data_IF_479001851565
#
_entry.id   IF_479001851565
#
_cell.length_a   1.000
_cell.length_b   1.000
_cell.length_c   1.000
_cell.angle_alpha   90.00
_cell.angle_beta   90.00
_cell.angle_gamma   90.00
#
_symmetry.space_group_name_H-M   'P 1'
#
loop_
_entity.id
_entity.type
_entity.pdbx_description
1 polymer ?
#
# COMPACT_ATOMS: atom_id res chain seq x y z
N UNK A 1 -56.47 -26.00 30.98
CA UNK A 1 -54.60 -24.96 31.18
C UNK A 1 -54.26 -25.33 29.58
N UNK A 2 -53.98 -24.18 29.24
CA UNK A 2 -53.42 -23.78 27.72
C UNK A 2 -52.04 -23.38 28.04
N UNK A 3 -50.94 -23.96 27.86
CA UNK A 3 -49.54 -23.30 28.19
C UNK A 3 -49.08 -22.73 26.93
N UNK A 4 -48.94 -21.99 26.37
CA UNK A 4 -48.58 -21.24 25.65
C UNK A 4 -47.17 -21.22 25.49
N UNK A 5 -46.43 -21.41 24.85
CA UNK A 5 -45.00 -21.31 25.09
C UNK A 5 -44.19 -20.69 23.86
N UNK A 6 -43.94 -19.60 24.05
CA UNK A 6 -43.61 -18.32 23.05
C UNK A 6 -41.77 -18.69 23.00
N UNK A 7 -41.67 -19.31 21.86
CA UNK A 7 -40.53 -19.47 21.27
C UNK A 7 -39.73 -17.57 20.94
N UNK A 8 -38.98 -17.00 21.55
CA UNK A 8 -37.97 -16.11 21.88
C UNK A 8 -37.29 -16.11 20.34
N UNK A 9 -37.22 -16.02 18.97
CA UNK A 9 -36.06 -15.90 18.24
C UNK A 9 -35.21 -15.18 18.38
N UNK A 10 -34.18 -15.33 19.03
CA UNK A 10 -32.63 -14.52 18.65
C UNK A 10 -32.14 -14.43 17.87
N UNK A 11 -32.23 -13.77 16.74
CA UNK A 11 -31.61 -13.20 15.75
C UNK A 11 -30.33 -13.35 16.00
N UNK A 12 -29.19 -13.97 16.39
CA UNK A 12 -28.24 -13.77 15.98
C UNK A 12 -27.51 -13.06 14.64
N UNK A 13 -27.30 -11.45 15.04
CA UNK A 13 -26.63 -10.70 14.26
C UNK A 13 -25.08 -10.67 14.48
N UNK A 14 -24.31 -11.53 13.59
CA UNK A 14 -23.06 -11.52 12.69
C UNK A 14 -23.04 -10.60 12.34
N UNK A 15 -22.32 -9.64 13.26
CA UNK A 15 -21.25 -8.69 13.07
C UNK A 15 -19.99 -9.63 12.41
N UNK A 16 -19.73 -9.65 11.45
CA UNK A 16 -18.97 -10.44 10.58
C UNK A 16 -17.75 -9.10 10.53
N UNK A 17 -16.82 -8.45 11.31
CA UNK A 17 -15.68 -7.87 11.38
C UNK A 17 -14.80 -7.60 10.08
N UNK A 18 -14.90 -6.62 9.26
CA UNK A 18 -14.62 -6.18 8.30
C UNK A 18 -13.38 -5.88 8.47
N UNK A 19 -11.91 -6.89 8.85
CA UNK A 19 -10.60 -6.75 8.98
C UNK A 19 -10.08 -5.56 7.74
N UNK A 20 -9.65 -4.16 8.27
CA UNK A 20 -9.70 -3.18 7.42
C UNK A 20 -8.02 -3.37 7.34
N UNK A 21 -7.93 -4.21 5.82
CA UNK A 21 -6.51 -4.49 5.26
C UNK A 21 -5.82 -3.27 4.46
N UNK A 22 -4.59 -3.13 4.09
CA UNK A 22 -4.29 -2.16 3.32
C UNK A 22 -4.54 -1.64 2.22
N UNK A 23 -3.52 -2.12 1.27
CA UNK A 23 -4.62 -2.33 -0.28
C UNK A 23 -5.43 -3.83 0.22
N UNK A 24 -6.34 -4.18 -0.18
CA UNK A 24 -6.81 -5.16 0.26
C UNK A 24 -6.17 -6.67 -1.13
N UNK A 25 -6.42 -7.87 0.03
CA UNK A 25 -5.66 -9.26 -0.53
C UNK A 25 -5.20 -8.79 -2.25
N UNK A 26 -6.40 -8.52 -2.91
CA UNK A 26 -6.42 -8.45 -4.37
C UNK A 26 -5.28 -7.58 -5.25
N UNK A 27 -5.54 -5.90 -4.17
CA UNK A 27 -4.89 -4.66 -4.30
C UNK A 27 -3.23 -5.46 -4.40
N UNK A 28 -3.03 -6.20 -2.95
CA UNK A 28 -1.67 -6.23 -2.94
C UNK A 28 -0.79 -7.32 -3.94
N UNK A 29 -1.70 -8.26 -3.93
CA UNK A 29 -1.60 -9.31 -5.20
C UNK A 29 -1.60 -8.62 -6.66
N UNK A 30 -2.39 -7.64 -6.91
CA UNK A 30 -1.46 -6.91 -8.51
C UNK A 30 -0.77 -6.05 -8.17
N UNK A 31 -0.28 -5.49 -6.96
CA UNK A 31 0.98 -4.85 -6.95
C UNK A 31 2.18 -5.57 -7.20
N UNK A 32 1.85 -6.61 -5.85
CA UNK A 32 3.31 -8.01 -6.16
C UNK A 32 3.31 -8.46 -7.74
N UNK A 33 2.47 -8.56 -8.69
CA UNK A 33 2.31 -9.50 -9.24
C UNK A 33 2.87 -8.09 -10.50
N UNK A 34 2.28 -7.16 -10.91
CA UNK A 34 3.55 -5.88 -12.09
C UNK A 34 4.88 -5.80 -11.22
N UNK A 35 4.59 -5.86 -10.11
CA UNK A 35 6.56 -5.91 -9.44
C UNK A 35 7.45 -6.95 -10.60
N UNK A 36 6.71 -8.19 -10.03
CA UNK A 36 7.27 -9.89 -10.83
C UNK A 36 7.56 -9.54 -12.01
N UNK A 37 6.16 -8.64 -12.82
CA UNK A 37 6.69 -8.67 -14.06
C UNK A 37 7.40 -6.99 -14.64
N UNK A 38 8.26 -6.77 -13.96
CA UNK A 38 8.77 -5.26 -13.86
C UNK A 38 10.44 -6.14 -13.63
N UNK A 39 11.07 -7.36 -12.96
CA UNK A 39 11.66 -7.69 -12.27
C UNK A 39 12.79 -8.81 -13.84
N UNK A 40 14.23 -8.26 -13.85
CA UNK A 40 15.06 -8.47 -14.88
C UNK A 40 14.60 -10.24 -14.55
N UNK A 41 14.87 -11.06 -15.40
CA UNK A 41 15.52 -12.95 -15.40
C UNK A 41 16.08 -13.11 -14.21
N UNK A 42 16.89 -12.34 -14.16
CA UNK A 42 18.14 -12.33 -12.77
C UNK A 42 17.54 -12.21 -11.35
N UNK A 43 17.06 -11.11 -11.62
CA UNK A 43 16.52 -10.75 -10.11
C UNK A 43 15.39 -11.52 -9.74
N UNK A 44 14.08 -11.88 -10.61
CA UNK A 44 13.52 -12.82 -10.28
C UNK A 44 13.83 -14.05 -9.95
N UNK A 45 14.92 -14.54 -10.50
CA UNK A 45 15.94 -15.97 -9.74
C UNK A 45 16.35 -15.81 -8.11
N UNK A 46 16.59 -14.48 -8.22
CA UNK A 46 17.49 -13.95 -6.56
C UNK A 46 16.24 -14.08 -5.59
N UNK A 47 14.80 -13.57 -6.37
CA UNK A 47 13.93 -13.17 -5.39
C UNK A 47 13.36 -14.75 -5.27
N UNK A 48 12.78 -15.34 -5.83
CA UNK A 48 12.68 -16.85 -5.70
C UNK A 48 13.30 -17.23 -4.80
N UNK A 49 14.81 -17.16 -4.35
CA UNK A 49 16.03 -17.98 -3.59
C UNK A 49 15.63 -17.28 -2.09
N UNK A 50 15.51 -16.33 -2.09
CA UNK A 50 15.26 -15.00 -0.90
C UNK A 50 13.69 -15.75 0.03
N UNK A 51 13.08 -16.00 -1.05
CA UNK A 51 11.28 -16.73 -0.36
C UNK A 51 11.85 -18.42 0.28
N UNK A 52 11.70 -18.40 1.79
CA UNK A 52 12.03 -19.79 2.40
C UNK A 52 10.35 -20.44 2.39
N UNK A 53 9.31 -19.82 2.32
CA UNK A 53 8.04 -20.34 2.26
C UNK A 53 7.28 -20.44 1.10
N UNK A 54 6.98 -21.71 0.78
CA UNK A 54 6.75 -23.03 -0.74
C UNK A 54 5.53 -22.12 -0.78
N UNK A 55 4.53 -21.71 0.38
CA UNK A 55 3.28 -21.54 -0.34
C UNK A 55 3.37 -20.21 -1.39
N UNK A 56 4.71 -19.27 -1.07
CA UNK A 56 4.71 -18.27 -2.00
C UNK A 56 5.05 -18.66 -3.48
N UNK A 57 5.20 -19.67 -4.01
CA UNK A 57 6.25 -20.50 -4.95
C UNK A 57 7.42 -19.46 -5.27
N UNK A 58 7.99 -18.93 -4.72
CA UNK A 58 9.02 -17.72 -4.99
C UNK A 58 8.90 -16.30 -6.02
N UNK A 59 7.26 -16.14 -5.65
CA UNK A 59 6.51 -15.00 -5.73
C UNK A 59 6.04 -13.77 -5.51
N UNK A 60 6.15 -12.40 -5.76
CA UNK A 60 6.41 -11.49 -4.77
C UNK A 60 4.50 -11.50 -4.58
N UNK A 61 3.42 -11.77 -5.63
CA UNK A 61 2.19 -11.43 -5.59
C UNK A 61 1.96 -12.22 -4.46
N UNK A 62 1.92 -13.66 -4.11
CA UNK A 62 1.27 -14.47 -3.29
C UNK A 62 1.99 -13.88 -1.60
N UNK A 63 3.07 -13.64 -1.88
CA UNK A 63 3.96 -12.87 -0.35
C UNK A 63 3.62 -11.56 0.14
N UNK A 64 2.33 -11.06 -0.89
CA UNK A 64 2.29 -9.55 -0.30
C UNK A 64 0.92 -9.55 0.58
N UNK A 65 0.67 -10.65 0.50
CA UNK A 65 -0.62 -10.05 1.62
C UNK A 65 -0.20 -10.44 2.97
N UNK A 66 0.89 -10.91 3.41
CA UNK A 66 1.59 -11.95 4.58
C UNK A 66 2.02 -11.11 6.06
N UNK A 67 2.33 -9.60 5.59
CA UNK A 67 2.60 -8.29 6.63
C UNK A 67 0.86 -8.57 7.40
N UNK A 68 -0.03 -8.11 6.34
CA UNK A 68 -1.24 -8.23 7.21
C UNK A 68 -1.73 -9.46 7.89
N UNK A 69 -1.09 -10.41 7.43
CA UNK A 69 -1.99 -12.01 8.32
C UNK A 69 -1.03 -11.93 9.47
N UNK A 70 -0.19 -10.93 9.95
CA UNK A 70 0.78 -10.96 11.13
C UNK A 70 0.59 -9.92 11.73
N UNK A 71 0.11 -9.01 11.60
CA UNK A 71 0.12 -7.67 12.20
C UNK A 71 -0.74 -7.76 13.44
N UNK A 72 -1.66 -8.58 13.60
CA UNK A 72 -2.45 -8.70 14.99
C UNK A 72 -2.63 -10.04 15.58
N UNK A 73 -1.06 -10.26 15.39
CA UNK A 73 -0.77 -11.84 16.40
C UNK A 73 -0.40 -11.48 17.34
N UNK A 74 -0.79 -12.17 18.48
CA UNK A 74 0.17 -11.68 19.94
C UNK A 74 1.39 -12.58 20.32
N UNK A 75 2.31 -12.39 20.68
CA UNK A 75 3.25 -13.00 21.00
C UNK A 75 4.85 -13.18 20.14
N UNK A 76 5.74 -13.89 20.09
CA UNK A 76 6.77 -13.97 19.10
C UNK A 76 6.38 -13.62 17.94
N UNK A 77 4.83 -13.35 17.28
CA UNK A 77 4.67 -12.60 16.00
C UNK A 77 4.76 -11.38 15.91
N UNK A 78 4.66 -11.25 14.53
CA UNK A 78 4.93 -9.37 14.48
C UNK A 78 3.66 -8.51 14.79
N UNK A 79 2.82 -8.56 15.60
CA UNK A 79 2.19 -8.12 16.11
C UNK A 79 2.48 -6.97 16.05
N UNK A 80 3.27 -6.54 16.78
CA UNK A 80 3.96 -5.11 16.84
C UNK A 80 4.05 -4.53 15.22
N UNK A 81 3.63 -5.24 14.38
CA UNK A 81 4.12 -4.59 12.97
C UNK A 81 2.49 -3.66 12.65
N UNK A 82 1.81 -3.08 13.63
CA UNK A 82 0.84 -3.10 12.62
C UNK A 82 1.26 -1.31 12.49
N UNK A 83 1.86 -0.49 13.00
CA UNK A 83 1.88 0.98 12.81
C UNK A 83 2.76 1.00 11.69
N UNK A 84 3.49 0.12 11.25
CA UNK A 84 3.87 -0.13 10.19
C UNK A 84 3.11 0.17 8.33
N UNK A 85 1.82 -0.16 8.53
CA UNK A 85 1.24 0.07 7.38
C UNK A 85 0.99 1.15 6.58
N UNK A 86 1.06 2.34 7.53
CA UNK A 86 0.56 3.64 7.46
C UNK A 86 1.21 4.88 7.71
N UNK A 87 1.01 5.86 7.55
CA UNK A 87 1.72 7.29 7.77
C UNK A 87 0.62 8.32 8.17
N UNK A 88 0.08 8.39 9.98
CA UNK A 88 -1.15 9.10 9.86
C UNK A 88 -0.51 10.98 9.81
N UNK A 89 -0.88 10.94 8.82
CA UNK A 89 -0.25 12.81 8.51
C UNK A 89 -1.42 13.59 9.61
N UNK A 90 -0.85 15.20 10.40
CA UNK A 90 -0.86 16.11 11.39
C UNK A 90 -1.74 17.14 10.26
N UNK A 91 -2.21 16.22 8.81
CA UNK A 91 -2.89 17.62 8.13
C UNK A 91 -4.27 17.88 8.07
N UNK A 92 -5.04 18.31 7.26
CA UNK A 92 -6.62 19.00 7.28
C UNK A 92 -7.08 18.35 5.82
N UNK A 93 -6.97 16.92 5.40
CA UNK A 93 -7.84 16.45 4.24
C UNK A 93 -9.13 17.05 4.08
N UNK A 94 -9.22 17.52 2.76
CA UNK A 94 -10.11 18.22 2.57
C UNK A 94 -10.00 19.76 2.01
N UNK A 95 -9.29 19.84 3.31
CA UNK A 95 -8.68 21.74 2.73
C UNK A 95 -7.09 22.00 2.26
N UNK A 96 -6.40 21.00 3.03
CA UNK A 96 -4.92 21.35 2.89
C UNK A 96 -4.02 19.61 3.42
N UNK A 97 -3.14 19.33 2.32
CA UNK A 97 -3.02 17.67 2.42
C UNK A 97 -1.23 18.06 2.91
N UNK A 98 -0.33 17.36 3.49
CA UNK A 98 0.56 17.76 3.74
C UNK A 98 1.54 16.50 4.29
N UNK A 99 2.37 15.79 4.29
CA UNK A 99 3.54 15.09 4.88
C UNK A 99 4.74 15.95 5.39
N UNK A 100 4.61 15.54 6.77
CA UNK A 100 6.08 16.25 7.51
C UNK A 100 6.95 15.09 8.25
N UNK A 101 7.84 14.96 7.73
CA UNK A 101 8.58 13.87 8.71
C UNK A 101 8.74 13.70 10.03
N UNK A 102 8.59 14.79 10.89
CA UNK A 102 9.10 15.31 11.84
C UNK A 102 8.10 14.87 12.87
N UNK A 103 6.49 15.48 12.35
CA UNK A 103 5.48 15.16 13.27
C UNK A 103 4.54 13.92 12.30
N UNK A 104 4.80 13.63 11.98
CA UNK A 104 3.76 12.35 11.07
C UNK A 104 4.79 10.94 11.22
N UNK A 105 6.17 11.46 11.32
CA UNK A 105 6.67 9.82 11.55
C UNK A 105 8.01 9.75 12.71
N UNK A 106 7.58 10.42 13.70
CA UNK A 106 8.91 10.82 14.48
C UNK A 106 10.00 9.99 15.37
N UNK A 107 9.40 8.87 15.14
CA UNK A 107 10.22 7.75 15.68
C UNK A 107 10.42 6.44 14.97
N UNK A 108 10.05 6.95 13.42
CA UNK A 108 10.40 5.68 12.03
C UNK A 108 9.11 4.39 12.50
N UNK A 109 8.35 4.54 13.18
CA UNK A 109 7.15 3.72 13.59
C UNK A 109 5.97 3.47 12.75
N UNK A 110 6.24 3.58 11.09
CA UNK A 110 5.68 4.18 10.44
C UNK A 110 6.32 3.65 9.08
N UNK A 111 4.93 3.19 7.86
CA UNK A 111 5.66 3.19 6.38
C UNK A 111 6.52 3.19 6.18
N UNK A 112 6.62 4.93 5.77
CA UNK A 112 7.99 5.67 5.72
C UNK A 112 9.60 4.79 5.92
N UNK A 113 9.40 4.77 7.78
CA UNK A 113 10.43 4.03 8.23
C UNK A 113 10.55 2.53 8.23
N UNK A 114 9.36 2.07 7.71
CA UNK A 114 9.64 0.74 7.49
C UNK A 114 10.38 -0.05 6.33
N UNK A 115 9.57 1.34 5.46
CA UNK A 115 10.52 0.73 4.01
C UNK A 115 11.96 1.63 3.79
N UNK A 116 12.50 2.29 4.55
CA UNK A 116 13.71 2.45 4.71
C UNK A 116 14.46 1.20 5.89
N UNK A 117 14.28 0.41 6.65
CA UNK A 117 14.74 -0.27 7.83
C UNK A 117 14.87 -1.29 6.85
N UNK A 118 13.37 -1.93 5.97
CA UNK A 118 13.57 -3.45 5.79
C UNK A 118 14.23 -3.39 4.24
N UNK A 119 14.97 -1.80 3.62
CA UNK A 119 15.93 -1.92 2.78
C UNK A 119 17.20 -2.23 3.06
N UNK A 120 17.41 -1.66 4.20
CA UNK A 120 18.87 -1.86 4.88
C UNK A 120 19.17 -3.20 5.11
N UNK A 121 17.44 -4.00 5.82
CA UNK A 121 17.70 -5.51 5.95
C UNK A 121 17.80 -6.41 4.79
N UNK A 122 17.45 -5.98 3.43
CA UNK A 122 17.07 -7.08 2.38
C UNK A 122 18.30 -7.02 1.91
N UNK A 123 19.08 -5.79 1.77
CA UNK A 123 20.21 -5.34 1.35
C UNK A 123 21.39 -6.59 1.63
N UNK A 124 22.03 -7.13 0.42
CA UNK A 124 23.01 -8.46 0.78
C UNK A 124 24.34 -7.78 1.55
N UNK A 125 24.62 -6.71 0.87
CA UNK A 125 25.80 -6.01 1.24
C UNK A 125 26.29 -5.47 2.40
N UNK A 126 24.91 -5.77 3.36
CA UNK A 126 24.82 -5.34 5.12
C UNK A 126 25.07 -6.64 5.60
N UNK A 127 25.13 -8.20 4.98
CA UNK A 127 24.95 -9.35 5.47
C UNK A 127 23.87 -9.92 6.51
N UNK A 128 22.97 -9.47 6.24
CA UNK A 128 21.76 -9.63 6.98
C UNK A 128 21.40 -11.49 6.52
N UNK A 129 21.11 -12.47 7.57
CA UNK A 129 20.77 -13.43 7.26
C UNK A 129 19.43 -13.86 6.01
N UNK A 130 19.45 -15.16 5.04
CA UNK A 130 18.22 -15.54 4.05
C UNK A 130 16.94 -15.41 5.19
N UNK A 131 16.98 -15.55 6.32
CA UNK A 131 16.01 -15.25 7.16
C UNK A 131 15.79 -13.93 7.53
N UNK A 132 16.30 -13.11 7.58
CA UNK A 132 16.30 -11.35 7.71
C UNK A 132 15.97 -10.83 6.14
N UNK A 133 16.75 -11.46 5.46
CA UNK A 133 16.34 -10.78 4.09
C UNK A 133 15.03 -11.37 3.38
N UNK A 134 14.40 -12.86 3.70
CA UNK A 134 12.77 -13.05 3.34
C UNK A 134 11.82 -12.11 3.87
N UNK A 135 11.71 -11.94 5.47
CA UNK A 135 11.19 -11.45 6.28
C UNK A 135 11.03 -9.79 5.40
N UNK A 136 11.85 -9.39 5.17
CA UNK A 136 12.47 -7.77 4.74
C UNK A 136 11.44 -7.73 3.30
N UNK A 137 11.62 -8.45 2.19
CA UNK A 137 11.47 -8.86 1.61
C UNK A 137 9.88 -8.94 1.47
N UNK A 138 9.42 -9.94 2.03
CA UNK A 138 7.51 -10.32 2.49
C UNK A 138 7.17 -8.26 2.89
N UNK A 139 8.01 -8.03 3.87
CA UNK A 139 7.33 -6.74 4.68
C UNK A 139 7.73 -5.34 3.41
N UNK A 140 8.58 -5.56 2.33
CA UNK A 140 8.69 -4.28 1.17
C UNK A 140 7.99 -4.34 0.46
N UNK A 141 7.57 -5.93 -0.36
CA UNK A 141 6.27 -6.20 -1.01
C UNK A 141 5.00 -5.59 -0.23
N UNK A 142 4.20 -5.37 0.53
CA UNK A 142 3.48 -5.33 1.46
C UNK A 142 3.25 -3.52 1.37
N UNK A 143 4.23 -3.11 1.84
CA UNK A 143 4.63 -1.74 2.26
C UNK A 143 4.78 -0.76 0.54
N UNK A 144 4.96 -1.13 -0.30
CA UNK A 144 5.44 -0.21 -1.65
C UNK A 144 4.27 -0.55 -2.39
N UNK A 145 3.29 -1.21 -1.77
CA UNK A 145 1.41 -1.33 -2.12
C UNK A 145 0.87 -0.29 -0.68
N UNK A 146 1.05 -0.68 0.16
CA UNK A 146 0.41 0.19 1.19
C UNK A 146 0.50 1.82 1.06
N UNK A 147 1.88 2.53 1.01
CA UNK A 147 2.14 3.66 0.43
C UNK A 147 1.68 4.23 -0.61
N UNK A 148 1.02 3.43 -1.35
CA UNK A 148 0.07 3.84 -2.43
C UNK A 148 -1.39 4.18 -2.55
N UNK A 149 -1.94 3.64 -1.35
CA UNK A 149 -3.03 3.84 -0.79
C UNK A 149 -2.92 5.14 0.05
N UNK A 150 -4.39 6.06 -0.75
CA UNK A 150 -3.97 7.42 -0.18
C UNK A 150 -4.86 7.66 1.04
N UNK A 151 -5.81 6.69 1.92
CA UNK A 151 -6.31 6.40 3.17
C UNK A 151 -5.05 6.07 3.99
N UNK A 152 -3.96 5.33 3.58
CA UNK A 152 -3.10 4.75 4.13
C UNK A 152 -1.64 6.13 4.06
N UNK A 153 -1.77 7.06 3.95
CA UNK A 153 -1.25 8.60 4.44
C UNK A 153 -1.71 9.26 4.64
N UNK A 154 -3.28 8.99 5.62
CA UNK A 154 -3.56 9.92 6.28
C UNK A 154 -4.34 9.66 7.14
N UNK A 155 -4.05 10.84 8.39
CA UNK A 155 -4.62 10.64 9.49
C UNK A 155 -6.03 11.10 9.94
N UNK A 156 -6.83 11.54 8.95
CA UNK A 156 -7.91 12.27 9.47
C UNK A 156 -8.96 10.87 9.31
N UNK A 157 -9.87 10.87 10.66
CA UNK A 157 -11.04 9.65 10.37
C UNK A 157 -10.11 8.02 10.93
N UNK A 158 -9.03 8.48 11.28
CA UNK A 158 -7.80 6.85 11.50
C UNK A 158 -7.94 6.34 9.83
N UNK A 159 -7.43 7.18 8.69
CA UNK A 159 -7.34 7.03 7.54
C UNK A 159 -8.62 6.91 6.51
N UNK A 160 -10.09 7.18 7.52
CA UNK A 160 -11.22 6.79 7.03
C UNK A 160 -12.13 5.84 7.47
N UNK A 161 -11.25 5.36 8.40
CA UNK A 161 -11.93 4.20 9.14
C UNK A 161 -13.25 4.28 9.77
N UNK A 162 -13.10 5.60 10.34
CA UNK A 162 -13.77 6.02 11.35
C UNK A 162 -15.02 6.82 10.13
N UNK A 163 -14.93 6.66 9.46
CA UNK A 163 -15.85 7.09 8.24
C UNK A 163 -17.16 6.34 7.52
N UNK A 164 -18.35 6.64 7.98
CA UNK A 164 -19.10 5.87 7.31
C UNK A 164 -19.67 6.09 6.03
N UNK A 165 -20.33 5.42 4.83
CA UNK A 165 -20.41 5.36 3.70
C UNK A 165 -21.35 4.39 3.33
N UNK A 166 -21.92 4.34 2.30
CA UNK A 166 -22.97 3.58 1.39
C UNK A 166 -22.24 3.37 0.40
N UNK A 167 -21.84 2.28 0.03
CA UNK A 167 -21.76 1.70 -1.24
C UNK A 167 -22.06 -0.08 -1.30
N UNK A 168 -22.69 0.27 -2.83
CA UNK A 168 -23.64 -0.94 -3.15
C UNK A 168 -24.54 -1.47 -2.72
N UNK A 169 -25.19 -0.12 -1.84
CA UNK A 169 -26.29 -0.21 -1.22
C UNK A 169 -26.49 -0.39 0.71
N UNK A 170 -24.73 -0.85 0.83
CA UNK A 170 -24.72 -1.26 1.96
C UNK A 170 -23.74 -0.05 2.71
N UNK A 171 -24.24 -0.30 4.10
CA UNK A 171 -23.31 0.50 5.05
C UNK A 171 -21.88 0.19 5.26
N UNK A 172 -20.47 0.73 4.87
CA UNK A 172 -19.26 0.54 4.81
C UNK A 172 -18.45 1.37 6.17
N UNK A 173 -17.12 1.57 5.75
CA UNK A 173 -16.34 2.91 5.76
C UNK A 173 -15.58 3.16 4.64
N UNK A 174 -14.94 4.40 4.26
CA UNK A 174 -14.37 5.32 3.80
C UNK A 174 -13.35 4.34 3.23
N UNK A 175 -12.03 3.68 4.49
CA UNK A 175 -10.95 3.22 4.39
C UNK A 175 -11.23 1.95 3.33
N UNK A 176 -12.19 0.93 3.83
CA UNK A 176 -12.45 -0.61 3.34
C UNK A 176 -12.86 -0.08 2.29
N UNK A 177 -13.65 0.72 1.12
CA UNK A 177 -13.79 0.50 -0.15
C UNK A 177 -12.80 1.08 -0.84
N UNK A 178 -12.10 2.28 -0.65
CA UNK A 178 -10.81 1.97 -1.39
C UNK A 178 -10.12 0.83 -1.35
N UNK A 179 -9.64 -0.10 0.01
CA UNK A 179 -8.82 -1.14 -0.14
C UNK A 179 -9.23 -2.07 -1.26
N UNK A 180 -10.36 -2.52 -0.70
CA UNK A 180 -11.32 -3.87 -1.14
C UNK A 180 -12.21 -3.54 -2.16
N UNK A 181 -13.51 -3.02 -1.54
CA UNK A 181 -14.58 -3.08 -2.30
C UNK A 181 -14.46 -2.05 -3.88
N UNK A 182 -13.75 -1.21 -4.13
CA UNK A 182 -13.55 -0.75 -5.56
C UNK A 182 -12.40 -1.18 -6.12
N UNK A 183 -11.37 -1.94 -5.64
CA UNK A 183 -10.60 -2.78 -6.06
C UNK A 183 -11.17 -4.45 -6.52
N UNK A 184 -11.89 -4.95 -5.98
CA UNK A 184 -12.73 -6.05 -5.99
C UNK A 184 -13.46 -5.37 -7.30
N UNK A 185 -14.48 -4.52 -7.42
CA UNK A 185 -14.93 -4.34 -8.76
C UNK A 185 -14.59 -4.01 -9.76
N UNK A 186 -13.35 -3.14 -9.74
CA UNK A 186 -12.28 -3.00 -10.79
C UNK A 186 -11.89 -4.42 -11.56
N UNK A 187 -11.49 -5.21 -10.45
CA UNK A 187 -10.82 -7.05 -11.00
C UNK A 187 -11.80 -7.31 -11.46
N UNK A 188 -13.38 -7.69 -11.34
CA UNK A 188 -14.49 -7.74 -12.06
C UNK A 188 -14.07 -7.53 -13.99
N UNK A 189 -14.21 -6.27 -14.27
CA UNK A 189 -13.73 -5.80 -15.74
C UNK A 189 -13.09 -6.79 -16.26
N UNK A 190 -11.84 -7.64 -15.64
CA UNK A 190 -10.92 -8.64 -15.88
C UNK A 190 -11.45 -9.98 -15.84
N UNK A 191 -12.62 -10.54 -15.41
CA UNK A 191 -13.35 -11.65 -14.91
C UNK A 191 -12.79 -12.24 -13.77
N UNK A 192 -12.60 -11.03 -12.88
CA UNK A 192 -12.13 -11.75 -11.49
C UNK A 192 -10.99 -12.38 -11.62
N UNK A 193 -9.90 -11.77 -12.28
CA UNK A 193 -8.83 -12.30 -12.82
C UNK A 193 -7.74 -11.29 -12.35
N UNK A 194 -7.35 -11.32 -10.93
CA UNK A 194 -6.06 -10.48 -10.46
C UNK A 194 -4.92 -10.51 -11.43
N UNK A 195 -4.32 -11.55 -11.69
CA UNK A 195 -3.42 -11.88 -12.88
C UNK A 195 -3.73 -11.21 -14.49
N UNK A 196 -4.37 -11.38 -14.71
CA UNK A 196 -5.25 -10.30 -15.91
C UNK A 196 -5.04 -8.90 -15.84
N UNK A 197 -5.44 -8.50 -14.69
CA UNK A 197 -5.53 -6.93 -14.40
C UNK A 197 -4.11 -6.24 -13.81
N UNK A 198 -3.32 -7.48 -13.57
CA UNK A 198 -1.64 -7.04 -13.22
C UNK A 198 -0.92 -7.13 -14.45
N UNK A 199 -1.43 -7.83 -15.41
CA UNK A 199 -0.93 -8.10 -16.48
C UNK A 199 -1.39 -6.90 -18.03
N UNK A 200 -2.55 -6.45 -17.39
CA UNK A 200 -3.55 -5.07 -18.37
C UNK A 200 -2.01 -3.90 -17.90
N UNK A 201 -2.37 -3.72 -16.49
CA UNK A 201 -1.48 -2.54 -15.61
C UNK A 201 0.36 -2.59 -16.18
N UNK A 202 0.71 -3.24 -16.15
CA UNK A 202 2.16 -3.94 -16.59
C UNK A 202 1.81 -3.41 -17.74
N UNK A 203 0.98 -3.26 -19.00
CA UNK A 203 0.71 -3.36 -20.56
C UNK A 203 1.02 -2.08 -20.35
N UNK A 204 -0.15 -0.76 -19.64
CA UNK A 204 -0.23 0.36 -19.46
C UNK A 204 1.44 1.06 -19.26
N UNK A 205 1.87 0.13 -18.37
CA UNK A 205 3.64 0.48 -17.87
C UNK A 205 4.46 0.71 -19.16
N UNK A 206 4.44 -0.25 -19.68
CA UNK A 206 5.41 -0.43 -20.36
C UNK A 206 5.06 0.01 -22.23
N UNK A 207 4.30 -0.08 -22.26
CA UNK A 207 3.47 0.07 -23.85
C UNK A 207 2.51 0.66 -24.06
N UNK A 208 1.47 1.30 -23.22
CA UNK A 208 0.64 2.58 -22.83
C UNK A 208 0.09 3.30 -22.49
N UNK A 209 -0.59 4.00 -21.84
CA UNK A 209 -0.92 4.92 -21.38
C UNK A 209 0.02 6.07 -20.11
N UNK A 210 0.91 4.96 -19.59
CA UNK A 210 1.62 5.02 -18.33
C UNK A 210 2.96 5.21 -18.67
N UNK A 211 3.40 4.55 -19.82
CA UNK A 211 4.97 4.40 -20.39
C UNK A 211 6.29 5.90 -20.28
N UNK A 212 5.71 6.96 -20.82
CA UNK A 212 6.04 8.06 -20.40
C UNK A 212 6.29 8.69 -19.32
N UNK A 213 5.28 8.30 -18.27
CA UNK A 213 5.00 9.04 -17.26
C UNK A 213 5.40 8.20 -16.09
N UNK A 214 6.11 7.00 -16.39
CA UNK A 214 6.71 5.63 -15.22
C UNK A 214 7.98 5.93 -14.54
N UNK A 215 8.72 6.57 -15.60
CA UNK A 215 10.21 6.96 -15.32
C UNK A 215 9.97 7.94 -14.33
N UNK A 216 8.83 8.98 -13.81
CA UNK A 216 8.77 10.17 -13.15
C UNK A 216 8.47 9.34 -11.47
N UNK A 217 7.52 8.17 -11.84
CA UNK A 217 7.31 7.40 -10.67
C UNK A 217 8.07 6.86 -9.08
N UNK A 218 9.83 6.40 -10.26
CA UNK A 218 11.25 6.21 -9.39
C UNK A 218 11.71 7.53 -8.82
N UNK A 219 11.62 8.82 -9.26
CA UNK A 219 12.15 9.92 -9.27
C UNK A 219 11.63 10.30 -7.39
N UNK A 220 13.09 10.77 -7.02
CA UNK A 220 12.84 10.96 -5.56
C UNK A 220 13.19 12.22 -5.17
N UNK A 221 13.72 13.05 -6.35
CA UNK A 221 14.29 14.23 -6.51
C UNK A 221 13.47 15.56 -6.61
N UNK A 222 13.15 16.05 -5.34
CA UNK A 222 12.26 16.99 -4.88
C UNK A 222 13.23 18.40 -5.15
N UNK A 223 14.60 17.85 -5.67
CA UNK A 223 15.75 19.20 -5.72
C UNK A 223 16.14 19.20 -7.28
N UNK A 224 15.39 19.15 -7.81
CA UNK A 224 16.07 20.40 -9.21
C UNK A 224 16.39 21.79 -8.71
N UNK A 225 16.46 22.28 -6.84
CA UNK A 225 17.24 23.09 -6.70
C UNK A 225 18.39 22.78 -5.43
N UNK A 226 19.07 22.78 -5.87
CA UNK A 226 20.47 23.09 -5.39
C UNK A 226 21.18 22.36 -4.89
N UNK A 227 21.93 21.23 -5.95
CA UNK A 227 23.31 20.46 -5.23
C UNK A 227 23.83 22.12 -4.31
N UNK A 228 23.70 21.69 -2.62
CA UNK A 228 25.03 22.70 -1.74
C UNK A 228 25.84 21.24 -2.12
N UNK A 229 26.98 22.15 -2.35
CA UNK A 229 28.38 21.10 -2.13
C UNK A 229 29.28 21.47 -0.81
N UNK A 230 28.20 21.96 -0.09
CA UNK A 230 29.00 22.11 1.69
C UNK A 230 27.50 21.09 2.71
N UNK A 231 27.67 20.02 2.65
CA UNK A 231 27.25 19.16 3.89
C UNK A 231 28.06 17.97 4.11
N UNK A 232 29.07 18.50 5.37
CA UNK A 232 29.64 17.59 5.64
C UNK A 232 29.40 16.41 6.69
N UNK A 233 28.22 15.77 6.66
CA UNK A 233 27.63 15.28 7.31
C UNK A 233 28.36 13.90 6.68
N UNK A 234 28.47 12.67 7.57
CA UNK A 234 29.21 11.60 7.72
C UNK A 234 28.40 10.19 6.38
N UNK A 235 28.79 9.57 6.07
CA UNK A 235 28.40 9.30 4.87
C UNK A 235 26.97 8.27 5.07
N UNK A 236 26.50 7.50 6.62
CA UNK A 236 25.77 6.66 7.03
C UNK A 236 24.67 7.71 7.52
N UNK A 237 25.18 9.01 7.37
CA UNK A 237 23.77 9.98 8.10
C UNK A 237 22.88 10.63 6.49
N UNK A 238 23.70 10.27 5.02
CA UNK A 238 23.48 10.36 3.76
C UNK A 238 22.59 9.37 3.31
N UNK A 239 23.15 7.93 3.90
CA UNK A 239 22.70 7.06 3.45
C UNK A 239 21.42 6.98 3.77
N UNK A 240 21.10 6.86 5.44
CA UNK A 240 20.08 7.38 6.11
C UNK A 240 19.09 8.21 5.40
N UNK A 241 19.63 9.34 4.86
CA UNK A 241 18.54 10.63 4.59
C UNK A 241 18.13 10.42 2.78
N UNK A 242 18.90 9.26 2.39
CA UNK A 242 18.82 8.74 0.96
C UNK A 242 17.78 7.75 0.87
N UNK A 243 17.47 7.05 1.73
CA UNK A 243 16.98 5.44 1.58
C UNK A 243 15.64 5.90 2.55
N UNK A 244 15.06 6.97 3.45
CA UNK A 244 13.98 7.79 3.49
C UNK A 244 13.26 8.67 2.53
N UNK A 245 14.24 9.41 1.78
CA UNK A 245 14.01 10.49 0.80
C UNK A 245 12.93 9.79 -0.42
N UNK A 246 13.49 8.68 -0.32
CA UNK A 246 11.96 7.85 -1.92
C UNK A 246 10.76 7.91 -1.22
N UNK A 247 10.72 7.03 -0.06
CA UNK A 247 9.30 6.70 0.43
C UNK A 247 8.46 8.39 0.85
N UNK A 248 9.69 9.23 1.22
CA UNK A 248 8.70 10.58 1.87
C UNK A 248 7.93 11.11 0.47
N UNK A 249 8.62 10.95 -0.61
CA UNK A 249 8.02 11.53 -1.83
C UNK A 249 6.59 11.07 -2.02
N UNK A 250 6.87 9.29 -2.08
CA UNK A 250 5.74 8.74 -2.31
C UNK A 250 4.86 8.72 -1.96
N UNK A 251 4.80 8.70 -0.30
CA UNK A 251 3.84 9.12 0.84
C UNK A 251 3.66 10.71 0.18
N UNK A 252 4.46 11.88 0.25
CA UNK A 252 3.86 12.94 -0.14
C UNK A 252 2.49 12.79 -1.98
N UNK A 253 3.14 12.19 -2.36
CA UNK A 253 2.34 12.16 -4.11
C UNK A 253 0.95 11.51 -3.28
N UNK A 254 0.97 10.70 -2.93
CA UNK A 254 -0.38 9.72 -2.47
C UNK A 254 -1.21 10.80 -1.48
N UNK A 255 -0.83 11.02 -0.63
CA UNK A 255 -1.38 11.89 0.34
C UNK A 255 -2.32 13.01 0.03
N UNK A 256 -1.43 13.64 -1.32
CA UNK A 256 -2.13 14.46 -1.90
C UNK A 256 -3.41 14.48 -2.39
N UNK A 257 -3.52 12.93 -2.93
CA UNK A 257 -5.16 12.46 -2.96
C UNK A 257 -6.04 12.93 -2.57
N UNK A 258 -5.96 12.85 -1.22
CA UNK A 258 -6.73 13.22 0.12
C UNK A 258 -7.26 14.58 -0.63
N UNK A 259 -6.97 15.22 -0.69
CA UNK A 259 -7.42 17.46 -0.61
C UNK A 259 -7.59 17.46 -2.18
N UNK A 260 -7.83 16.65 -3.14
CA UNK A 260 -8.69 16.97 -4.12
C UNK A 260 -9.34 15.54 -5.05
N UNK A 261 -9.96 14.88 -4.39
CA UNK A 261 -10.61 13.70 -4.58
C UNK A 261 -11.17 12.90 -3.70
N UNK A 262 -10.77 12.59 -2.73
CA UNK A 262 -10.79 11.35 -1.71
C UNK A 262 -11.54 12.38 -0.85
N UNK A 263 -11.33 13.43 0.36
CA UNK A 263 -12.08 14.04 1.08
C UNK A 263 -13.20 15.20 0.52
N UNK A 264 -12.95 15.30 -0.79
CA UNK A 264 -13.28 17.04 -1.23
C UNK A 264 -15.15 16.62 -1.83
N UNK A 265 -14.53 15.28 -2.39
CA UNK A 265 -15.69 14.22 -2.55
C UNK A 265 -16.76 13.81 -1.60
N UNK A 266 -15.88 13.20 -0.31
CA UNK A 266 -17.26 12.86 0.40
C UNK A 266 -17.59 13.87 1.35
N UNK A 267 -17.10 14.97 2.04
CA UNK A 267 -17.66 16.10 2.10
C UNK A 267 -18.42 16.59 1.34
N UNK A 268 -18.40 16.67 0.21
CA UNK A 268 -19.63 17.57 -1.00
C UNK A 268 -21.23 16.32 -1.07
N UNK A 269 -20.92 15.30 -0.27
CA UNK A 269 -21.63 14.08 -0.86
C UNK A 269 -21.84 13.16 0.25
N UNK A 270 -21.97 13.70 1.38
CA UNK A 270 -22.12 12.94 2.80
C UNK A 270 -23.09 11.99 3.15
N UNK A 271 -24.49 12.03 1.87
CA UNK A 271 -25.21 11.03 1.98
C UNK A 271 -25.31 9.81 0.78
N UNK A 272 -24.28 9.68 -0.21
CA UNK A 272 -24.32 9.57 -1.62
C UNK A 272 -23.87 8.15 -1.43
N UNK A 273 -24.54 7.33 -2.18
CA UNK A 273 -23.65 5.85 -2.44
C UNK A 273 -22.76 6.30 -3.51
N UNK A 274 -21.33 5.73 -2.68
CA UNK A 274 -20.07 5.94 -3.73
C UNK A 274 -20.14 4.99 -4.69
N UNK A 275 -20.62 3.81 -4.81
CA UNK A 275 -20.39 2.70 -6.17
C UNK A 275 -20.26 3.12 -7.82
N UNK A 276 -21.20 4.19 -7.83
CA UNK A 276 -21.27 4.66 -9.00
C UNK A 276 -20.36 5.97 -9.33
N UNK A 277 -21.01 7.07 -9.31
CA UNK A 277 -19.96 8.26 -9.98
C UNK A 277 -19.16 8.37 -9.43
N UNK A 278 -18.63 8.22 -7.80
CA UNK A 278 -17.58 8.13 -7.27
C UNK A 278 -16.35 7.23 -7.52
N UNK A 279 -17.26 5.88 -7.79
CA UNK A 279 -16.03 4.78 -8.42
C UNK A 279 -15.58 4.89 -10.04
N UNK A 280 -16.55 5.45 -10.74
CA UNK A 280 -16.22 5.83 -12.20
C UNK A 280 -15.30 7.01 -12.15
N UNK A 281 -15.43 8.28 -10.88
CA UNK A 281 -14.25 9.07 -10.89
C UNK A 281 -13.03 8.48 -10.48
N UNK A 282 -12.80 7.64 -9.53
CA UNK A 282 -11.79 7.55 -9.06
C UNK A 282 -10.90 5.98 -9.22
N UNK A 283 -11.57 5.42 -10.08
CA UNK A 283 -10.94 4.00 -10.39
C UNK A 283 -9.72 3.90 -11.58
N UNK A 284 -9.90 5.26 -11.82
CA UNK A 284 -8.62 5.42 -12.81
C UNK A 284 -7.03 5.86 -11.84
N UNK A 285 -7.64 6.30 -10.82
CA UNK A 285 -6.82 6.61 -10.01
C UNK A 285 -6.10 5.66 -9.14
N UNK A 286 -7.15 4.33 -9.13
CA UNK A 286 -6.45 3.24 -8.73
C UNK A 286 -5.79 2.38 -9.07
N UNK A 287 -6.05 2.45 -10.32
CA UNK A 287 -5.11 1.53 -11.96
C UNK A 287 -3.54 2.37 -11.45
N UNK A 288 -3.67 3.86 -11.20
CA UNK A 288 -2.76 4.48 -11.31
C UNK A 288 -2.21 4.16 -10.05
N UNK A 289 -2.14 3.96 -8.79
CA UNK A 289 -1.85 4.07 -7.69
C UNK A 289 -0.99 2.43 -7.23
N UNK A 290 -2.05 1.26 -8.01
CA UNK A 290 -1.41 -0.15 -8.16
C UNK A 290 -0.14 -0.51 -8.93
N UNK A 291 -0.41 0.36 -10.30
CA UNK A 291 0.73 0.68 -11.12
C UNK A 291 1.94 1.16 -10.72
N UNK A 292 1.51 2.77 -9.57
CA UNK A 292 3.08 3.02 -9.15
C UNK A 292 3.54 2.48 -8.01
N UNK A 293 2.47 1.58 -7.14
CA UNK A 293 3.38 1.08 -6.65
C UNK A 293 4.50 -0.78 -7.08
N UNK A 294 3.66 -1.17 -8.05
CA UNK A 294 4.43 -2.47 -8.58
C UNK A 294 5.14 -1.49 -9.23
N UNK A 295 5.12 -1.13 -9.86
CA UNK A 295 6.52 -0.52 -10.82
C UNK A 295 8.01 0.23 -9.53
N UNK A 296 7.57 0.46 -8.61
CA UNK A 296 8.02 1.37 -7.56
C UNK A 296 8.86 -0.02 -6.88
N UNK A 297 8.72 -1.17 -7.13
CA UNK A 297 8.78 -1.97 -6.14
C UNK A 297 9.76 -2.89 -6.48
N UNK A 298 9.06 -3.03 -8.20
CA UNK A 298 9.83 -3.80 -9.27
C UNK A 298 11.37 -3.10 -9.72
N UNK A 299 11.02 -1.86 -10.06
CA UNK A 299 12.28 -1.36 -10.47
C UNK A 299 13.59 -0.77 -9.24
N UNK A 300 12.87 -0.75 -7.76
CA UNK A 300 13.60 -0.72 -6.70
C UNK A 300 14.42 -1.98 -6.65
N UNK A 301 13.74 -3.14 -6.74
CA UNK A 301 14.50 -4.56 -6.78
C UNK A 301 15.05 -4.94 -7.12
N UNK A 302 15.20 -4.73 -8.53
CA UNK A 302 16.18 -4.77 -10.00
C UNK A 302 16.94 -4.14 -9.42
N UNK A 303 16.70 -2.27 -8.67
CA UNK A 303 18.45 -1.99 -8.31
C UNK A 303 19.25 -2.37 -7.15
N UNK A 304 18.62 -3.08 -6.32
CA UNK A 304 19.02 -3.53 -5.00
C UNK A 304 19.26 -5.03 -5.12
N UNK A 305 18.84 -5.64 -5.66
CA UNK A 305 19.36 -7.23 -6.23
C UNK A 305 20.12 -7.41 -7.08
N UNK A 306 20.43 -6.62 -8.35
CA UNK A 306 20.90 -6.69 -9.51
C UNK A 306 22.49 -6.64 -9.86
N UNK A 307 22.93 -5.79 -8.44
CA UNK A 307 24.66 -5.90 -8.46
C UNK A 307 24.90 -6.81 -7.49
#
# INVERSE_FOLDING_TARGET
>A
MKSSSIFALFAYISISAVKTHAWGNEGHITVGNIAQNILTPEVAGRVKQIFQDPSFNGKLGPASIWADEVKHKKGEYFGWSAPLHFLDTNDDPGKSCSVDKNKDCPDGNCIVGAIANYTEQLNCANGGSVKTRDVALRFLTHFFGDITQPLHVCGRELGGNKHKITFNGKTNNLHSIWDTEMVVKRIGDFGNDVQKYADFLTNEIKTGSYEQNSTDWIACDSTKRRRSLFDNGSLQRRAEAESTRCPFVWATDTNSINCGVVWDYVDANSDADLSDEYYNQVHPIIDMQLAKGGYRLGVFLNNLLGD
#
